data_IF_836534333797
#
_entry.id   IF_836534333797
#
_cell.length_a   1.000
_cell.length_b   1.000
_cell.length_c   1.000
_cell.angle_alpha   90.00
_cell.angle_beta   90.00
_cell.angle_gamma   90.00
#
_symmetry.space_group_name_H-M   'P 1'
#
loop_
_entity.id
_entity.type
_entity.pdbx_description
1 polymer ?
#
# COMPACT_ATOMS: atom_id res chain seq x y z
N UNK A 1 17.36 27.99 -13.95
CA UNK A 1 16.34 28.37 -15.00
C UNK A 1 15.91 26.79 -14.75
N UNK A 2 14.85 26.62 -14.18
CA UNK A 2 13.65 25.67 -14.39
C UNK A 2 13.11 25.58 -15.67
N UNK A 3 13.16 24.65 -17.06
CA UNK A 3 12.42 24.55 -18.21
C UNK A 3 11.26 23.82 -17.79
N UNK A 4 10.23 24.26 -17.45
CA UNK A 4 8.74 24.05 -17.45
C UNK A 4 8.73 22.64 -18.60
N UNK A 5 8.59 21.78 -18.59
CA UNK A 5 8.22 20.40 -19.43
C UNK A 5 6.65 21.31 -19.99
N UNK A 6 6.60 21.39 -21.29
CA UNK A 6 5.32 21.39 -21.90
C UNK A 6 4.69 20.11 -21.27
N UNK A 7 2.80 20.31 -21.37
CA UNK A 7 1.69 19.14 -21.72
C UNK A 7 1.98 17.80 -22.73
N UNK A 8 2.08 18.78 -23.62
CA UNK A 8 2.65 17.59 -24.72
C UNK A 8 3.99 16.97 -24.83
N UNK A 9 5.14 17.68 -24.52
CA UNK A 9 6.20 17.21 -24.65
C UNK A 9 6.43 16.28 -23.08
N UNK A 10 5.64 16.66 -22.40
CA UNK A 10 5.33 15.52 -20.93
C UNK A 10 5.30 14.06 -21.67
N UNK A 11 3.84 14.25 -22.35
CA UNK A 11 3.18 13.01 -22.88
C UNK A 11 3.68 11.92 -23.99
N UNK A 12 4.29 13.06 -24.99
CA UNK A 12 5.47 12.53 -25.90
C UNK A 12 6.45 11.58 -24.76
N UNK A 13 7.08 12.13 -24.31
CA UNK A 13 8.19 11.76 -23.16
C UNK A 13 7.44 10.30 -22.59
N UNK A 14 5.99 10.32 -21.70
CA UNK A 14 5.81 9.53 -21.10
C UNK A 14 5.37 8.05 -22.20
N UNK A 15 4.92 8.50 -23.26
CA UNK A 15 4.24 7.23 -24.66
C UNK A 15 5.70 6.34 -24.66
N UNK A 16 6.99 7.07 -24.76
CA UNK A 16 8.40 6.65 -25.46
C UNK A 16 9.01 6.03 -23.96
N UNK A 17 8.47 6.50 -22.71
CA UNK A 17 9.29 5.48 -22.04
C UNK A 17 8.55 4.13 -21.36
N UNK A 18 7.09 4.59 -21.57
CA UNK A 18 6.32 3.23 -21.43
C UNK A 18 6.54 2.12 -23.01
N UNK A 19 7.09 2.56 -23.57
CA UNK A 19 7.05 1.61 -24.92
C UNK A 19 8.69 1.03 -24.34
N UNK A 20 9.44 2.24 -24.50
CA UNK A 20 10.45 0.96 -23.79
C UNK A 20 10.78 0.34 -22.42
N UNK A 21 9.91 0.68 -21.44
CA UNK A 21 9.92 -0.18 -20.40
C UNK A 21 9.26 -1.66 -20.35
N UNK A 22 8.53 -2.03 -21.77
CA UNK A 22 7.93 -2.82 -22.28
C UNK A 22 9.26 -3.44 -23.37
N UNK A 23 9.91 -3.08 -23.69
CA UNK A 23 10.29 -3.65 -25.14
C UNK A 23 12.09 -3.88 -24.89
N UNK A 24 12.56 -2.82 -23.66
CA UNK A 24 14.17 -2.69 -24.00
C UNK A 24 13.97 -2.29 -22.34
N UNK A 25 13.84 -3.06 -20.60
CA UNK A 25 14.16 -1.89 -19.72
C UNK A 25 15.22 -1.59 -19.53
N UNK A 26 17.14 -2.19 -20.37
CA UNK A 26 18.25 -1.56 -19.75
C UNK A 26 18.23 -0.03 -20.65
N UNK A 27 17.85 -0.52 -21.57
CA UNK A 27 17.60 1.55 -22.13
C UNK A 27 16.95 2.15 -21.90
N UNK A 28 15.69 1.82 -21.00
CA UNK A 28 15.18 2.55 -19.93
C UNK A 28 15.88 3.30 -19.02
N UNK A 29 16.75 1.95 -18.17
CA UNK A 29 17.24 2.59 -16.86
C UNK A 29 18.53 3.36 -17.08
N UNK A 30 19.55 3.59 -18.88
CA UNK A 30 20.56 4.04 -19.04
C UNK A 30 19.50 5.61 -19.14
N UNK A 31 18.28 5.54 -20.06
CA UNK A 31 17.75 7.30 -20.07
C UNK A 31 17.28 7.55 -18.83
N UNK A 32 17.03 6.96 -17.46
CA UNK A 32 16.65 7.65 -16.34
C UNK A 32 17.72 7.86 -15.57
N UNK A 33 18.91 7.30 -15.69
CA UNK A 33 20.26 7.96 -15.18
C UNK A 33 20.97 8.52 -15.99
N UNK A 34 20.61 9.11 -17.19
CA UNK A 34 21.13 10.29 -17.88
C UNK A 34 20.57 11.61 -18.12
N UNK A 35 18.94 11.41 -18.30
CA UNK A 35 17.72 12.61 -18.53
C UNK A 35 16.97 12.85 -17.40
N UNK A 36 17.02 14.07 -16.77
CA UNK A 36 16.39 14.38 -15.43
C UNK A 36 14.57 14.72 -15.74
N UNK A 37 14.69 14.88 -17.02
CA UNK A 37 13.09 15.31 -17.48
C UNK A 37 12.81 13.81 -17.82
N UNK A 38 13.53 12.82 -18.76
CA UNK A 38 12.55 11.48 -18.23
C UNK A 38 12.50 10.75 -17.06
N UNK A 39 13.07 11.47 -16.22
CA UNK A 39 13.19 10.93 -14.48
C UNK A 39 11.97 11.68 -13.93
N UNK A 40 11.63 13.10 -14.30
CA UNK A 40 10.82 14.01 -13.36
C UNK A 40 9.13 13.31 -14.38
N UNK A 41 9.49 13.14 -15.62
CA UNK A 41 7.69 12.86 -16.06
C UNK A 41 7.57 11.25 -15.70
N UNK A 42 8.58 10.69 -15.27
CA UNK A 42 8.19 9.27 -14.21
C UNK A 42 7.71 9.61 -12.81
N UNK A 43 8.37 10.06 -12.28
CA UNK A 43 8.20 10.09 -11.10
C UNK A 43 6.15 11.53 -10.84
N UNK A 44 6.46 11.73 -11.67
CA UNK A 44 5.23 13.11 -11.84
C UNK A 44 3.90 11.81 -12.51
N UNK A 45 4.35 11.13 -12.95
CA UNK A 45 3.34 10.18 -13.55
C UNK A 45 2.68 9.30 -12.54
N UNK A 46 3.84 9.06 -11.85
CA UNK A 46 3.80 7.91 -10.52
C UNK A 46 3.02 8.37 -9.18
N UNK A 47 3.52 9.37 -9.20
CA UNK A 47 2.55 10.59 -8.07
C UNK A 47 1.07 10.67 -8.48
N UNK A 48 0.72 10.95 -9.84
CA UNK A 48 -0.47 10.96 -10.28
C UNK A 48 -1.41 9.69 -10.34
N UNK A 49 -0.62 8.59 -10.59
CA UNK A 49 -1.10 7.72 -10.35
C UNK A 49 -1.57 6.98 -9.17
N UNK A 50 -0.49 7.19 -8.02
CA UNK A 50 -0.84 7.32 -6.76
C UNK A 50 -2.23 7.55 -6.28
N UNK A 51 -1.94 8.92 -6.28
CA UNK A 51 -2.75 9.89 -5.77
C UNK A 51 -4.50 9.58 -6.44
N UNK A 52 -4.22 9.16 -7.60
CA UNK A 52 -5.64 8.65 -8.12
C UNK A 52 -6.21 7.14 -7.73
N UNK A 53 -5.36 6.48 -7.13
CA UNK A 53 -5.34 4.95 -6.66
C UNK A 53 -6.08 5.38 -5.40
N UNK A 54 -5.49 6.14 -4.49
CA UNK A 54 -5.88 6.70 -3.19
C UNK A 54 -7.29 7.19 -3.33
N UNK A 55 -7.65 8.23 -4.08
CA UNK A 55 -8.58 9.03 -4.63
C UNK A 55 -9.80 7.70 -4.47
N UNK A 56 -9.18 6.86 -5.11
CA UNK A 56 -10.39 5.38 -5.42
C UNK A 56 -10.77 4.75 -4.36
N UNK A 57 -9.88 4.30 -3.63
CA UNK A 57 -9.66 3.52 -2.07
C UNK A 57 -10.87 4.60 -1.23
N UNK A 58 -10.41 5.56 -1.29
CA UNK A 58 -11.52 6.86 -0.11
C UNK A 58 -12.09 6.91 -0.73
N UNK A 59 -13.03 6.58 -1.88
CA UNK A 59 -14.11 7.27 -2.38
C UNK A 59 -15.01 5.82 -2.42
N UNK A 60 -14.29 4.72 -2.46
CA UNK A 60 -14.74 2.99 -2.27
C UNK A 60 -15.18 3.28 -0.63
N UNK A 61 -14.24 3.54 0.35
CA UNK A 61 -14.40 3.24 1.78
C UNK A 61 -15.80 3.91 2.30
N UNK A 62 -16.74 2.99 2.64
CA UNK A 62 -17.75 3.91 3.52
C UNK A 62 -16.95 4.17 4.73
N UNK A 63 -17.61 5.31 4.91
CA UNK A 63 -17.06 5.76 6.04
C UNK A 63 -17.60 5.14 7.71
N UNK A 64 -18.37 4.38 7.47
CA UNK A 64 -19.04 3.62 8.63
C UNK A 64 -18.00 2.99 8.95
N UNK A 65 -17.40 2.19 8.31
CA UNK A 65 -16.20 0.89 8.11
C UNK A 65 -14.61 1.50 8.78
N UNK A 66 -14.84 2.98 9.05
CA UNK A 66 -13.53 3.23 9.81
C UNK A 66 -13.84 3.27 11.09
N UNK A 67 -14.73 2.88 11.42
CA UNK A 67 -14.81 3.08 13.29
C UNK A 67 -15.77 1.31 13.83
N UNK A 68 -15.12 0.42 14.25
CA UNK A 68 -13.92 1.24 15.23
C UNK A 68 -13.05 1.08 14.61
N UNK A 69 -12.04 2.19 15.08
CA UNK A 69 -10.82 2.03 14.43
C UNK A 69 -9.76 0.96 14.93
N UNK A 70 -8.57 0.16 14.21
CA UNK A 70 -8.03 -1.05 14.31
C UNK A 70 -7.03 -0.49 14.01
N UNK A 71 -5.66 -0.65 14.89
CA UNK A 71 -4.17 0.01 15.28
C UNK A 71 -3.12 -1.48 15.01
N UNK A 72 -1.90 -1.32 14.20
CA UNK A 72 -0.98 -2.27 13.92
C UNK A 72 0.49 -2.05 15.06
N UNK A 73 1.16 -2.63 15.42
CA UNK A 73 2.63 -2.35 15.65
C UNK A 73 3.35 -2.78 14.58
N UNK A 74 4.20 -2.10 13.90
CA UNK A 74 5.14 -2.52 13.11
C UNK A 74 6.63 -2.14 12.57
N UNK A 75 7.25 -3.08 12.40
CA UNK A 75 8.50 -2.84 12.48
C UNK A 75 9.35 -3.31 10.65
N UNK A 76 9.95 -2.74 9.95
CA UNK A 76 10.71 -2.56 8.85
C UNK A 76 12.43 -2.97 9.13
N UNK A 77 13.24 -3.91 8.74
CA UNK A 77 14.33 -4.18 9.10
C UNK A 77 14.64 -4.03 10.19
N UNK A 78 14.37 -4.30 11.47
CA UNK A 78 14.70 -3.88 13.09
C UNK A 78 14.67 -2.48 13.18
N UNK A 79 14.21 -1.83 12.50
CA UNK A 79 13.29 -0.04 13.26
C UNK A 79 12.65 -0.44 14.10
N UNK A 80 12.74 1.08 14.92
CA UNK A 80 11.89 0.99 16.30
C UNK A 80 10.36 0.42 15.92
N UNK A 81 9.76 -0.15 16.22
CA UNK A 81 8.18 -0.34 16.71
C UNK A 81 7.40 0.98 16.39
N UNK A 82 6.77 1.21 15.67
CA UNK A 82 5.53 2.12 15.45
C UNK A 82 4.42 1.86 15.18
N UNK A 83 3.63 2.40 15.40
CA UNK A 83 1.61 2.29 15.60
C UNK A 83 1.06 2.68 14.61
N UNK A 84 0.68 2.35 13.56
CA UNK A 84 -0.41 2.60 12.34
C UNK A 84 -1.52 2.37 12.30
N UNK A 85 -2.58 2.99 11.84
CA UNK A 85 -3.94 3.08 11.78
C UNK A 85 -3.97 1.98 10.32
N UNK A 86 -4.49 0.91 10.61
CA UNK A 86 -5.13 -0.51 9.64
C UNK A 86 -6.26 -0.37 9.34
N UNK A 87 -7.25 0.30 9.58
CA UNK A 87 -8.75 0.28 9.60
C UNK A 87 -9.09 0.45 8.19
N UNK A 88 -8.43 0.99 7.48
CA UNK A 88 -8.79 1.42 5.79
C UNK A 88 -8.28 -0.39 5.53
N UNK A 89 -6.79 -0.37 5.54
CA UNK A 89 -6.69 -2.11 5.01
C UNK A 89 -7.93 -3.11 5.51
N UNK A 90 -8.37 -3.22 6.88
CA UNK A 90 -9.39 -3.75 7.07
C UNK A 90 -10.71 -3.49 6.46
N UNK A 91 -11.08 -2.44 5.95
CA UNK A 91 -12.34 -2.02 5.36
C UNK A 91 -12.31 -2.44 3.41
N UNK A 92 -11.05 -2.62 3.03
CA UNK A 92 -10.93 -2.97 1.80
C UNK A 92 -10.58 -4.62 1.66
N UNK A 93 -9.80 -5.00 2.37
CA UNK A 93 -9.63 -6.47 2.98
C UNK A 93 -10.95 -6.98 2.21
N UNK A 94 -10.89 -8.53 1.43
CA UNK A 94 -11.93 -9.28 1.23
C UNK A 94 -11.96 -10.25 2.71
N UNK A 95 -12.97 -11.25 2.79
CA UNK A 95 -13.38 -12.14 3.64
C UNK A 95 -11.90 -13.28 3.97
N UNK A 96 -11.42 -13.17 3.24
CA UNK A 96 -10.28 -14.36 2.91
C UNK A 96 -8.84 -14.04 3.71
N UNK A 97 -8.51 -12.85 3.48
CA UNK A 97 -7.81 -11.91 3.67
C UNK A 97 -7.79 -11.80 5.60
N UNK A 98 -9.16 -11.39 5.84
CA UNK A 98 -9.08 -10.98 7.23
C UNK A 98 -9.67 -12.33 7.91
N UNK A 99 -9.82 -13.59 7.57
CA UNK A 99 -10.02 -14.82 7.82
C UNK A 99 -8.31 -15.47 8.01
N UNK A 100 -7.68 -15.10 7.24
CA UNK A 100 -5.98 -15.21 7.43
C UNK A 100 -5.61 -14.48 8.14
N UNK A 101 -6.37 -13.22 8.58
CA UNK A 101 -5.10 -12.52 9.95
C UNK A 101 -5.50 -13.21 10.46
N UNK A 102 -7.03 -13.22 10.70
CA UNK A 102 -7.76 -14.12 12.29
C UNK A 102 -6.88 -16.07 12.74
N UNK A 103 -6.74 -16.40 11.66
CA UNK A 103 -6.03 -17.37 11.69
C UNK A 103 -4.43 -17.71 12.19
N UNK A 104 -4.17 -16.80 11.54
CA UNK A 104 -2.92 -16.17 11.91
C UNK A 104 -2.18 -15.33 13.32
N UNK A 105 -3.90 -15.73 13.98
CA UNK A 105 -3.59 -14.93 15.37
C UNK A 105 -3.29 -13.30 15.26
N UNK A 106 -3.53 -12.50 14.56
CA UNK A 106 -2.97 -11.42 14.55
C UNK A 106 -1.51 -10.74 13.85
N UNK A 107 -1.24 -11.81 13.36
CA UNK A 107 0.77 -11.44 13.16
C UNK A 107 1.03 -12.21 12.11
N UNK A 108 1.90 -12.57 11.11
CA UNK A 108 2.62 -13.18 10.05
C UNK A 108 2.77 -12.52 9.15
N UNK A 109 3.50 -13.20 8.48
CA UNK A 109 4.54 -12.49 7.12
C UNK A 109 3.79 -12.27 6.10
N UNK A 110 2.78 -12.90 5.68
CA UNK A 110 2.25 -12.61 4.39
C UNK A 110 1.32 -11.67 4.55
N UNK A 111 0.48 -11.32 5.59
CA UNK A 111 -0.43 -10.81 6.04
C UNK A 111 0.43 -9.02 6.62
N UNK A 112 1.68 -9.37 7.20
CA UNK A 112 2.69 -8.37 7.66
C UNK A 112 3.18 -7.42 6.27
N UNK A 113 3.44 -7.97 5.13
CA UNK A 113 3.75 -7.25 3.73
C UNK A 113 2.12 -6.74 3.22
N UNK A 114 1.72 -7.65 3.36
CA UNK A 114 0.06 -7.00 2.98
C UNK A 114 -0.42 -5.70 3.31
N UNK A 115 -0.27 -5.71 4.97
CA UNK A 115 -0.95 -4.57 5.36
C UNK A 115 0.24 -3.58 5.33
N UNK A 116 1.44 -3.72 5.30
CA UNK A 116 2.28 -2.05 5.06
C UNK A 116 2.59 -2.05 4.02
N UNK A 117 2.79 -3.02 2.78
CA UNK A 117 2.56 -2.43 1.23
C UNK A 117 1.41 -1.07 1.39
N UNK A 118 0.06 -1.60 1.93
CA UNK A 118 -1.13 -0.92 1.30
C UNK A 118 -0.64 0.41 2.39
N UNK A 119 -0.42 0.24 3.51
CA UNK A 119 -0.22 1.69 4.60
C UNK A 119 1.34 2.66 3.90
N UNK A 120 1.49 1.60 3.06
CA UNK A 120 3.08 2.92 2.21
C UNK A 120 1.98 3.10 1.10
N UNK A 121 0.96 3.57 0.68
CA UNK A 121 0.13 4.35 0.33
C UNK A 121 -0.01 5.30 1.22
N UNK A 122 -0.59 5.70 1.67
CA UNK A 122 -1.22 6.37 2.73
C UNK A 122 -0.16 7.17 4.05
N UNK A 123 0.70 6.70 4.07
CA UNK A 123 1.68 7.06 4.64
C UNK A 123 3.07 7.01 4.34
N UNK A 124 3.54 8.27 4.10
CA UNK A 124 4.85 8.95 3.83
C UNK A 124 6.13 8.71 4.38
N UNK A 125 6.07 8.14 6.07
CA UNK A 125 7.31 7.95 6.82
C UNK A 125 6.96 6.08 6.62
N UNK A 126 5.90 5.47 6.21
CA UNK A 126 5.93 4.08 6.02
C UNK A 126 5.91 3.60 4.40
N UNK A 127 6.00 4.69 3.52
CA UNK A 127 6.54 4.63 2.28
C UNK A 127 7.96 4.54 1.85
N UNK A 128 8.77 5.59 2.70
CA UNK A 128 9.81 5.84 3.08
C UNK A 128 10.89 4.38 3.16
N UNK A 129 10.42 4.22 4.64
CA UNK A 129 11.29 2.76 5.45
C UNK A 129 10.87 1.70 4.22
N UNK A 130 9.99 1.19 4.25
CA UNK A 130 9.37 0.07 3.02
C UNK A 130 9.80 -0.13 1.27
N UNK A 131 10.00 1.02 1.05
CA UNK A 131 10.13 1.23 -0.15
C UNK A 131 12.21 1.61 -0.71
N UNK A 132 12.74 1.90 0.38
CA UNK A 132 14.36 1.91 0.38
C UNK A 132 15.13 0.66 0.42
N UNK A 133 13.78 -0.54 1.37
CA UNK A 133 15.10 -1.69 1.77
C UNK A 133 14.47 -2.43 0.40
N UNK A 134 15.99 -2.99 0.14
CA UNK A 134 15.36 -3.96 -1.35
C UNK A 134 14.44 -5.35 -1.36
N UNK A 135 14.78 -5.66 0.61
CA UNK A 135 14.05 -6.89 0.31
C UNK A 135 13.93 -6.80 2.27
N UNK A 136 12.52 -5.70 2.47
CA UNK A 136 12.25 -5.27 3.63
C UNK A 136 11.77 -6.70 4.43
N UNK A 137 12.05 -6.91 5.73
CA UNK A 137 11.94 -7.64 6.63
C UNK A 137 10.95 -7.10 7.47
N UNK A 138 9.43 -7.53 7.46
CA UNK A 138 8.42 -6.78 7.74
C UNK A 138 7.49 -7.82 8.96
N UNK A 139 8.00 -7.14 10.07
CA UNK A 139 6.64 -7.25 11.16
C UNK A 139 5.72 -6.70 11.52
N UNK A 140 4.59 -6.74 11.16
CA UNK A 140 3.19 -6.31 11.64
C UNK A 140 2.16 -6.73 12.25
N UNK A 141 2.10 -6.27 13.61
CA UNK A 141 1.14 -7.22 14.87
C UNK A 141 0.19 -6.14 15.03
N UNK A 142 -0.99 -6.82 14.20
CA UNK A 142 -2.62 -6.23 14.56
C UNK A 142 -2.88 -6.28 16.11
N UNK A 143 -3.77 -4.97 16.51
CA UNK A 143 -4.14 -5.12 18.13
C UNK A 143 -5.37 -6.06 17.91
N UNK A 144 -5.10 -7.07 18.23
CA UNK A 144 -6.17 -8.19 18.48
C UNK A 144 -7.69 -7.90 19.18
N UNK A 145 -7.32 -7.07 20.36
CA UNK A 145 -8.81 -6.40 20.75
C UNK A 145 -9.56 -5.63 19.66
N UNK A 146 -8.76 -4.94 19.46
CA UNK A 146 -9.70 -4.12 18.28
C UNK A 146 -9.97 -4.49 16.58
N UNK A 147 -9.19 -5.38 15.93
CA UNK A 147 -9.63 -5.88 14.57
C UNK A 147 -10.33 -7.34 15.11
N UNK A 148 -10.57 -7.84 16.51
CA UNK A 148 -12.05 -8.58 16.86
C UNK A 148 -13.34 -8.00 17.01
N UNK A 149 -13.05 -6.79 17.52
CA UNK A 149 -13.89 -5.76 17.56
C UNK A 149 -14.72 -5.10 16.31
N UNK A 150 -13.88 -4.79 15.51
CA UNK A 150 -13.82 -4.37 14.11
C UNK A 150 -14.96 -5.74 13.36
N UNK A 151 -14.18 -7.00 13.35
CA UNK A 151 -14.56 -8.12 12.69
C UNK A 151 -16.01 -8.47 12.85
N UNK A 152 -16.55 -8.04 14.17
CA UNK A 152 -17.55 -8.60 15.19
C UNK A 152 -18.48 -7.24 14.81
N UNK A 153 -18.26 -6.27 14.41
CA UNK A 153 -19.20 -5.38 14.07
C UNK A 153 -19.79 -5.38 12.65
N UNK A 154 -18.91 -5.41 11.65
CA UNK A 154 -18.57 -5.74 10.18
C UNK A 154 -18.73 -6.57 9.40
N UNK A 155 -18.17 -8.07 9.95
CA UNK A 155 -17.91 -8.96 9.08
C UNK A 155 -18.59 -10.06 10.40
N UNK A 156 -19.75 -9.84 11.40
CA UNK A 156 -20.11 -11.13 12.06
C UNK A 156 -20.31 -12.84 11.76
N UNK A 157 -19.89 -12.36 10.27
CA UNK A 157 -20.06 -13.89 9.89
C UNK A 157 -18.63 -14.69 9.89
N UNK A 158 -17.67 -14.28 9.22
CA UNK A 158 -16.40 -14.66 9.36
C UNK A 158 -16.08 -15.02 11.21
N UNK A 159 -16.38 -14.62 12.31
CA UNK A 159 -16.43 -15.13 13.51
C UNK A 159 -16.90 -15.87 13.85
N UNK A 160 -18.43 -16.43 12.99
CA UNK A 160 -19.03 -18.40 13.50
C UNK A 160 -18.21 -19.14 13.01
N UNK A 161 -17.94 -19.87 14.41
CA UNK A 161 -17.89 -21.10 13.98
C UNK A 161 -18.99 -22.03 13.70
N UNK A 162 -18.69 -22.84 12.15
CA UNK A 162 -19.74 -23.38 11.90
C UNK A 162 -20.15 -24.72 12.64
N UNK A 163 -20.43 -24.49 13.78
CA UNK A 163 -21.38 -25.33 14.62
C UNK A 163 -22.66 -25.94 14.51
N UNK A 164 -23.28 -26.28 13.27
CA UNK A 164 -23.91 -27.39 13.10
C UNK A 164 -23.49 -28.24 12.07
N UNK A 165 -23.15 -29.30 12.21
CA UNK A 165 -23.25 -30.85 11.53
C UNK A 165 -22.39 -32.01 12.61
#
# INVERSE_FOLDING_TARGET
MEESITPKAGLEMAAQLFDLARRDPGELSEMLLTDDVAQQVLQEGLTLYIQEAKSQIESKTDSELLSPSVHATYSIDGSEQETVDVTRWFAASDDDDLLGLHEEAYGGDAISESIIAFMAFFDADVERLYFIASDPQVVCQVNQEEAQAWMTFHRPHLLREDGDA
#
